data_IF_952602118261
#
_entry.id   IF_952602118261
#
_cell.length_a   1.000
_cell.length_b   1.000
_cell.length_c   1.000
_cell.angle_alpha   90.00
_cell.angle_beta   90.00
_cell.angle_gamma   90.00
#
_symmetry.space_group_name_H-M   'P 1'
#
loop_
_entity.id
_entity.type
_entity.pdbx_description
1 polymer ?
#
# COMPACT_ATOMS: atom_id res chain seq x y z
N UNK A 1 -13.27 -9.76 22.90
CA UNK A 1 -12.59 -8.30 23.51
C UNK A 1 -13.63 -7.29 23.06
N UNK A 2 -14.34 -6.51 22.88
CA UNK A 2 -14.35 -5.11 22.91
C UNK A 2 -13.67 -4.38 22.75
N UNK A 3 -13.78 -3.15 21.93
CA UNK A 3 -12.73 -2.07 22.19
C UNK A 3 -13.79 -0.81 21.40
N UNK A 4 -13.56 0.28 22.39
CA UNK A 4 -14.21 1.59 21.71
C UNK A 4 -13.03 2.82 22.24
N UNK A 5 -12.72 3.45 20.83
CA UNK A 5 -11.63 4.51 20.56
C UNK A 5 -12.33 5.79 20.13
N UNK A 6 -12.01 7.07 21.10
CA UNK A 6 -12.74 8.15 20.42
C UNK A 6 -11.03 8.82 20.20
N UNK A 7 -10.83 9.50 18.83
CA UNK A 7 -9.82 10.10 18.23
C UNK A 7 -10.33 11.82 17.52
N UNK A 8 -9.23 12.77 18.14
CA UNK A 8 -9.00 13.92 17.65
C UNK A 8 -8.43 14.13 16.74
N UNK A 9 -8.59 14.61 15.76
CA UNK A 9 -7.21 15.28 14.71
C UNK A 9 -7.61 16.86 14.49
N UNK A 10 -6.54 17.58 14.62
CA UNK A 10 -6.35 18.99 14.07
C UNK A 10 -5.21 19.23 13.33
N UNK A 11 -5.55 19.79 12.15
CA UNK A 11 -4.59 19.97 10.93
C UNK A 11 -5.01 21.75 11.23
N UNK A 12 -3.51 22.05 11.25
CA UNK A 12 -3.67 23.47 10.60
C UNK A 12 -2.39 23.66 9.56
N UNK A 13 -2.39 24.44 8.48
CA UNK A 13 -1.46 24.66 7.91
C UNK A 13 -1.60 26.07 7.39
N UNK A 14 0.02 26.02 7.36
CA UNK A 14 0.20 27.90 7.24
C UNK A 14 0.89 28.33 6.39
N UNK A 15 0.43 28.54 4.99
CA UNK A 15 1.36 28.84 3.53
C UNK A 15 2.66 30.42 4.77
N UNK A 16 4.26 30.28 4.60
CA UNK A 16 5.09 31.14 4.83
C UNK A 16 5.19 31.95 3.29
N UNK A 17 5.74 31.34 2.64
CA UNK A 17 5.71 31.75 1.23
C UNK A 17 5.01 31.04 -0.73
N UNK A 18 4.70 31.59 -1.13
CA UNK A 18 4.10 31.14 -2.33
C UNK A 18 2.51 31.39 -1.78
N UNK A 19 1.85 31.37 -3.66
CA UNK A 19 0.49 31.23 -3.70
C UNK A 19 -0.69 30.50 -2.83
N UNK A 20 -0.13 29.70 -2.14
CA UNK A 20 -1.05 28.99 -0.86
C UNK A 20 -2.25 29.43 0.29
N UNK A 21 -2.92 28.71 0.26
CA UNK A 21 -3.94 29.16 1.06
C UNK A 21 -3.96 28.82 2.55
N UNK A 22 -3.87 29.66 3.73
CA UNK A 22 -4.01 28.97 5.43
C UNK A 22 -5.18 28.23 5.47
N UNK A 23 -5.21 26.97 6.06
CA UNK A 23 -6.85 26.26 6.07
C UNK A 23 -6.60 25.39 7.21
N UNK A 24 -7.55 24.95 7.56
CA UNK A 24 -7.62 24.41 8.80
C UNK A 24 -9.03 23.05 9.30
N UNK A 25 -8.21 21.98 9.49
CA UNK A 25 -9.67 20.77 9.54
C UNK A 25 -9.38 20.43 11.26
N UNK A 26 -10.83 19.79 11.85
CA UNK A 26 -10.83 19.05 12.46
C UNK A 26 -11.87 17.82 12.57
N UNK A 27 -10.84 16.64 12.59
CA UNK A 27 -11.95 15.43 12.92
C UNK A 27 -12.10 14.58 13.89
N UNK A 28 -13.44 14.45 14.41
CA UNK A 28 -13.76 13.51 15.37
C UNK A 28 -14.27 12.56 15.19
N UNK A 29 -13.88 11.39 15.65
CA UNK A 29 -13.89 10.04 14.98
C UNK A 29 -14.35 9.13 16.36
N UNK A 30 -15.55 8.37 16.41
CA UNK A 30 -15.83 7.57 17.71
C UNK A 30 -15.23 6.03 16.58
N UNK A 31 -14.40 4.79 16.65
CA UNK A 31 -13.66 4.07 16.58
C UNK A 31 -14.26 2.21 17.47
N UNK A 32 -14.95 1.82 17.31
CA UNK A 32 -15.92 0.95 17.58
C UNK A 32 -14.39 -0.49 17.18
N UNK A 33 -14.77 -1.65 17.82
CA UNK A 33 -14.02 -2.46 17.28
C UNK A 33 -14.46 -4.27 18.05
N UNK A 34 -14.41 -5.13 17.90
CA UNK A 34 -14.62 -6.68 18.60
C UNK A 34 -13.64 -7.70 17.80
N UNK A 35 -13.37 -8.30 18.85
CA UNK A 35 -12.48 -9.36 18.51
C UNK A 35 -12.69 -10.70 19.22
N UNK A 36 -12.89 -11.81 18.76
CA UNK A 36 -12.90 -13.31 19.19
C UNK A 36 -12.22 -14.11 18.78
N UNK A 37 -11.51 -14.68 19.82
CA UNK A 37 -10.02 -16.06 19.55
C UNK A 37 -10.68 -16.98 20.29
N UNK A 38 -10.06 -18.33 19.48
CA UNK A 38 -10.26 -19.22 20.35
C UNK A 38 -9.19 -20.44 19.44
N UNK A 39 -8.31 -20.51 20.64
CA UNK A 39 -7.32 -21.68 20.56
C UNK A 39 -8.00 -23.51 20.20
N UNK A 40 -7.13 -24.08 19.16
CA UNK A 40 -7.61 -25.45 18.68
C UNK A 40 -6.52 -26.05 19.66
N UNK A 41 -6.40 -26.56 21.07
CA UNK A 41 -5.31 -27.65 20.73
C UNK A 41 -4.26 -26.68 21.09
N UNK A 42 -2.86 -27.03 20.70
CA UNK A 42 -2.06 -26.22 21.34
C UNK A 42 -1.27 -25.23 20.32
N UNK A 43 -1.27 -25.76 18.87
CA UNK A 43 -0.61 -25.32 17.65
C UNK A 43 -1.98 -24.20 17.03
N UNK A 44 -2.84 -24.47 16.93
CA UNK A 44 -4.26 -23.73 16.18
C UNK A 44 -4.50 -22.75 16.64
N UNK A 45 -5.33 -21.10 16.12
CA UNK A 45 -5.77 -20.52 16.15
C UNK A 45 -6.94 -20.14 15.28
N UNK A 46 -8.50 -19.81 16.10
CA UNK A 46 -9.66 -19.39 14.84
C UNK A 46 -9.41 -17.87 15.84
N UNK A 47 -9.57 -16.79 14.61
CA UNK A 47 -9.94 -15.38 15.44
C UNK A 47 -10.79 -15.14 14.07
N UNK A 48 -11.81 -14.16 14.86
CA UNK A 48 -13.05 -13.39 14.15
C UNK A 48 -12.81 -11.73 14.86
N UNK A 49 -13.30 -10.76 13.86
CA UNK A 49 -12.93 -9.50 14.20
C UNK A 49 -14.04 -8.99 13.50
N UNK A 50 -14.24 -7.74 14.00
CA UNK A 50 -15.15 -6.39 13.08
C UNK A 50 -14.18 -5.38 13.95
N UNK A 51 -13.54 -4.39 12.90
CA UNK A 51 -13.45 -3.17 13.16
C UNK A 51 -13.64 -2.26 12.41
N UNK A 52 -13.57 -1.02 12.24
CA UNK A 52 -13.79 0.71 11.98
C UNK A 52 -12.37 0.54 12.06
N UNK A 53 -12.04 2.00 10.64
CA UNK A 53 -11.02 2.27 11.03
C UNK A 53 -11.48 3.70 10.44
N UNK A 54 -10.63 4.57 10.62
CA UNK A 54 -11.17 6.46 9.34
C UNK A 54 -9.31 6.14 9.36
N UNK A 55 -9.88 6.83 7.81
CA UNK A 55 -8.76 7.30 6.85
C UNK A 55 -8.85 8.63 6.74
N UNK A 56 -8.38 9.41 7.28
CA UNK A 56 -7.81 10.96 7.38
C UNK A 56 -7.58 11.36 6.02
N UNK A 57 -8.20 12.72 5.17
CA UNK A 57 -7.27 12.67 4.61
C UNK A 57 -5.81 13.54 5.23
N UNK A 58 -4.99 13.19 4.39
CA UNK A 58 -3.48 13.90 4.11
C UNK A 58 -3.46 15.38 3.50
N UNK A 59 -2.70 15.92 4.35
CA UNK A 59 -1.93 17.39 3.58
C UNK A 59 -2.41 17.63 1.97
N UNK A 60 -1.97 16.45 1.13
CA UNK A 60 -1.80 16.69 -0.15
C UNK A 60 -3.60 16.48 -0.88
N UNK A 61 -3.85 15.92 -0.26
CA UNK A 61 -5.31 15.84 -0.30
C UNK A 61 -6.14 17.15 -0.54
N UNK A 62 -5.99 17.76 0.65
CA UNK A 62 -6.31 18.86 1.66
C UNK A 62 -5.99 20.68 1.06
N UNK A 63 -4.55 20.33 0.74
CA UNK A 63 -4.22 21.40 0.32
C UNK A 63 -5.42 22.29 -1.02
N UNK A 64 -5.49 23.33 -1.05
CA UNK A 64 -6.28 24.17 -2.13
C UNK A 64 -5.01 24.50 -2.94
N UNK A 65 -4.28 24.40 -2.90
CA UNK A 65 -3.31 25.17 -4.02
C UNK A 65 -3.51 24.13 -5.38
N UNK A 66 -3.39 25.26 -6.06
CA UNK A 66 -4.12 25.37 -7.89
C UNK A 66 -2.48 24.94 -8.60
N UNK A 67 -2.26 23.66 -8.86
CA UNK A 67 -1.37 23.59 -9.60
C UNK A 67 -1.56 23.24 -10.80
N UNK A 68 -0.84 24.37 -11.48
CA UNK A 68 -1.11 24.69 -12.96
C UNK A 68 0.46 24.38 -13.23
N UNK A 69 1.54 24.08 -12.80
CA UNK A 69 2.93 24.14 -13.65
C UNK A 69 2.61 23.37 -14.66
N UNK A 70 1.93 22.35 -15.26
CA UNK A 70 1.53 22.20 -16.57
C UNK A 70 -0.07 22.41 -16.42
N UNK A 71 -0.21 23.30 -17.69
CA UNK A 71 -1.58 23.72 -18.05
C UNK A 71 -2.59 23.04 -18.53
N UNK A 72 -1.91 21.96 -18.61
CA UNK A 72 -2.42 20.37 -19.52
C UNK A 72 -3.14 19.51 -18.32
N UNK A 73 -2.65 19.76 -17.61
CA UNK A 73 -2.56 18.63 -16.09
C UNK A 73 -2.42 19.22 -15.15
N UNK A 74 -3.73 19.71 -14.81
CA UNK A 74 -4.03 20.55 -12.99
C UNK A 74 -4.79 19.98 -12.22
N UNK A 75 -4.10 20.31 -10.73
CA UNK A 75 -4.34 19.51 -9.76
C UNK A 75 -4.71 20.51 -8.51
N UNK A 76 -5.70 20.16 -7.78
CA UNK A 76 -6.17 20.97 -6.57
C UNK A 76 -6.56 19.48 -5.36
N UNK A 77 -5.96 20.10 -4.56
CA UNK A 77 -6.58 19.57 -3.15
C UNK A 77 -8.18 20.11 -3.07
N UNK A 78 -8.82 19.43 -1.75
CA UNK A 78 -9.97 19.88 -1.90
C UNK A 78 -9.86 19.88 0.07
N UNK A 79 -10.11 21.24 0.62
CA UNK A 79 -10.19 21.36 2.14
C UNK A 79 -10.97 21.06 3.02
N UNK A 80 -12.50 20.60 2.30
CA UNK A 80 -13.98 20.48 2.30
C UNK A 80 -14.30 18.92 2.68
N UNK A 81 -12.53 18.07 2.69
CA UNK A 81 -13.00 16.34 2.29
C UNK A 81 -13.18 15.88 4.02
N UNK A 82 -13.83 14.90 4.70
CA UNK A 82 -14.23 14.38 6.09
C UNK A 82 -13.21 12.95 6.01
N UNK A 83 -13.11 12.71 7.20
CA UNK A 83 -12.85 11.39 7.46
C UNK A 83 -13.17 10.41 6.95
N UNK A 84 -12.50 9.36 5.97
CA UNK A 84 -13.25 8.03 5.32
C UNK A 84 -13.50 6.94 6.40
N UNK A 85 -14.65 6.72 6.89
CA UNK A 85 -14.50 5.70 7.38
C UNK A 85 -14.98 4.19 7.05
N UNK A 86 -13.99 3.14 7.00
CA UNK A 86 -13.95 1.70 6.94
C UNK A 86 -14.08 1.06 7.78
N UNK A 87 -15.58 -0.09 7.20
CA UNK A 87 -15.65 -0.79 8.36
C UNK A 87 -15.20 -2.47 7.62
N UNK A 88 -14.74 -3.26 8.06
CA UNK A 88 -13.84 -4.59 8.08
C UNK A 88 -14.22 -5.62 9.17
N UNK A 89 -15.01 -6.89 8.42
CA UNK A 89 -15.14 -7.59 9.43
C UNK A 89 -13.87 -9.15 9.05
N UNK A 90 -13.24 -9.55 9.51
CA UNK A 90 -12.02 -10.86 9.30
C UNK A 90 -12.42 -11.79 10.12
N UNK A 91 -11.68 -13.00 9.33
CA UNK A 91 -11.82 -14.09 9.95
C UNK A 91 -10.68 -14.90 9.67
N UNK A 92 -9.60 -15.63 10.28
CA UNK A 92 -8.13 -15.87 10.41
C UNK A 92 -7.91 -16.97 10.91
N UNK A 93 -7.76 -18.21 10.38
CA UNK A 93 -6.53 -19.20 11.31
C UNK A 93 -5.46 -18.93 10.50
N UNK A 94 -5.06 -19.84 11.92
CA UNK A 94 -3.39 -19.33 11.96
C UNK A 94 -3.08 -20.99 12.78
N UNK A 95 -2.20 -21.76 12.31
CA UNK A 95 -1.36 -22.86 12.38
C UNK A 95 0.30 -22.80 12.64
N UNK A 96 0.92 -22.88 13.75
CA UNK A 96 2.18 -22.74 14.38
C UNK A 96 3.15 -24.01 14.59
N UNK A 97 4.24 -24.75 13.90
CA UNK A 97 4.73 -26.11 14.05
C UNK A 97 6.52 -25.19 13.79
N UNK A 98 7.33 -26.38 14.54
CA UNK A 98 8.39 -26.01 14.10
C UNK A 98 8.87 -26.40 12.73
N UNK A 99 7.92 -26.70 11.61
CA UNK A 99 8.22 -27.25 10.50
C UNK A 99 7.40 -26.27 9.37
N UNK A 100 6.18 -25.78 9.84
CA UNK A 100 5.09 -25.40 9.14
C UNK A 100 3.97 -23.82 9.98
N UNK A 101 4.31 -23.01 9.31
CA UNK A 101 3.46 -22.40 9.76
C UNK A 101 2.87 -21.55 8.41
N UNK A 102 1.50 -21.57 8.89
CA UNK A 102 0.31 -21.39 7.83
C UNK A 102 -0.60 -20.31 8.80
N UNK A 103 -0.77 -19.14 7.72
CA UNK A 103 -2.08 -18.26 8.01
C UNK A 103 -2.69 -18.07 7.26
N UNK A 104 -4.34 -18.48 7.26
CA UNK A 104 -5.25 -17.55 6.20
C UNK A 104 -6.10 -16.96 6.65
N UNK A 105 -6.36 -15.99 6.25
CA UNK A 105 -7.48 -15.13 6.58
C UNK A 105 -8.43 -14.53 5.36
N UNK A 106 -9.53 -14.82 5.40
CA UNK A 106 -10.56 -13.81 4.74
C UNK A 106 -10.94 -12.50 5.28
N UNK A 107 -11.25 -11.62 4.73
CA UNK A 107 -11.47 -10.36 5.33
C UNK A 107 -12.46 -9.43 4.05
N UNK A 108 -13.80 -9.13 4.56
CA UNK A 108 -14.08 -8.09 3.70
C UNK A 108 -14.32 -6.76 4.25
N UNK A 109 -14.53 -5.74 3.53
CA UNK A 109 -14.69 -4.25 4.01
C UNK A 109 -15.40 -3.58 2.95
N UNK A 110 -15.76 -2.47 3.68
CA UNK A 110 -16.57 -1.44 2.84
C UNK A 110 -16.04 0.03 3.68
N UNK A 111 -16.67 1.15 2.72
CA UNK A 111 -16.69 2.69 2.95
C UNK A 111 -17.92 2.81 2.45
N UNK A 112 -18.59 4.19 2.45
CA UNK A 112 -19.79 4.64 1.93
C UNK A 112 -19.14 5.94 1.49
N UNK A 113 -18.24 6.79 2.31
CA UNK A 113 -17.59 7.62 2.13
C UNK A 113 -16.43 7.83 1.48
N UNK A 114 -15.54 6.68 0.88
CA UNK A 114 -13.89 7.29 0.02
C UNK A 114 -13.80 8.32 -0.61
N UNK A 115 -12.53 8.51 -0.35
CA UNK A 115 -12.02 9.88 -0.68
C UNK A 115 -11.45 8.92 -1.88
N UNK A 116 -11.86 9.70 -3.47
CA UNK A 116 -11.78 9.19 -4.35
C UNK A 116 -10.86 10.42 -5.44
N UNK A 117 -9.62 10.48 -5.76
CA UNK A 117 -9.29 11.40 -6.98
C UNK A 117 -10.27 11.41 -8.29
N UNK A 118 -10.74 12.22 -8.68
CA UNK A 118 -11.26 12.39 -9.89
C UNK A 118 -10.84 13.50 -10.83
N UNK A 119 -10.91 12.99 -11.84
CA UNK A 119 -10.11 13.92 -13.31
C UNK A 119 -11.82 13.98 -14.05
N UNK A 120 -11.79 15.63 -14.54
CA UNK A 120 -12.64 15.43 -15.70
C UNK A 120 -11.59 16.68 -16.76
N UNK A 121 -12.22 16.81 -18.12
CA UNK A 121 -11.90 16.98 -18.77
C UNK A 121 -12.50 18.72 -18.76
N UNK A 122 -11.75 19.62 -19.35
CA UNK A 122 -12.25 21.12 -18.80
C UNK A 122 -12.88 21.12 -20.71
N UNK A 123 -14.68 21.58 -20.55
CA UNK A 123 -14.99 21.65 -22.22
C UNK A 123 -15.08 22.98 -22.30
N UNK A 124 -15.37 23.90 -21.52
CA UNK A 124 -15.67 25.55 -21.89
C UNK A 124 -14.52 25.87 -23.14
N UNK A 125 -14.77 26.72 -23.93
CA UNK A 125 -14.43 27.24 -25.12
C UNK A 125 -13.38 28.04 -24.25
N UNK A 126 -13.37 28.97 -23.34
CA UNK A 126 -12.69 29.85 -22.72
C UNK A 126 -12.09 29.21 -21.79
N UNK A 127 -11.72 28.07 -21.33
CA UNK A 127 -11.73 27.46 -20.24
C UNK A 127 -12.51 27.42 -19.06
N UNK A 128 -12.21 27.24 -17.92
CA UNK A 128 -12.53 27.57 -16.67
C UNK A 128 -12.06 27.92 -15.42
N UNK A 129 -12.77 29.25 -14.70
CA UNK A 129 -12.04 30.07 -13.97
C UNK A 129 -12.76 29.20 -12.61
N UNK A 130 -11.38 29.61 -11.88
CA UNK A 130 -11.27 28.78 -10.76
C UNK A 130 -11.12 29.68 -9.66
N UNK A 131 -11.12 31.30 -9.83
CA UNK A 131 -11.21 32.02 -8.97
C UNK A 131 -9.99 32.29 -8.41
N UNK A 132 -9.12 33.52 -8.16
CA UNK A 132 -7.97 34.26 -7.93
C UNK A 132 -6.99 34.41 -8.82
N UNK A 133 -7.82 34.42 -10.22
CA UNK A 133 -6.49 34.60 -11.36
C UNK A 133 -6.78 33.37 -12.29
N UNK A 134 -7.17 32.03 -11.28
CA UNK A 134 -6.55 30.54 -11.93
C UNK A 134 -7.55 30.36 -13.15
N UNK A 135 -6.98 30.13 -14.04
CA UNK A 135 -8.16 29.61 -15.43
C UNK A 135 -7.32 28.28 -15.86
N UNK A 136 -8.21 27.19 -15.46
CA UNK A 136 -8.15 26.05 -16.62
C UNK A 136 -8.42 26.29 -17.94
N UNK A 137 -7.25 25.81 -19.04
CA UNK A 137 -7.77 26.38 -20.43
C UNK A 137 -8.80 24.88 -20.86
N UNK A 138 -9.38 24.78 -22.35
CA UNK A 138 -10.10 24.36 -22.52
C UNK A 138 -9.08 23.16 -22.70
N UNK A 139 -9.77 22.07 -22.92
CA UNK A 139 -8.82 20.42 -23.19
C UNK A 139 -7.84 20.14 -22.03
N UNK A 140 -7.37 20.62 -20.76
CA UNK A 140 -6.81 20.70 -20.06
C UNK A 140 -7.82 19.35 -18.57
N UNK A 141 -6.96 18.82 -18.34
CA UNK A 141 -7.34 17.64 -17.58
C UNK A 141 -7.06 18.39 -15.93
N UNK A 142 -8.22 18.56 -15.30
CA UNK A 142 -8.33 18.96 -14.11
C UNK A 142 -8.46 18.10 -13.13
N UNK A 143 -7.92 17.81 -11.54
CA UNK A 143 -8.00 16.40 -10.92
C UNK A 143 -8.02 16.95 -9.75
N UNK A 144 -9.00 16.89 -8.99
CA UNK A 144 -9.06 17.23 -7.27
C UNK A 144 -9.79 15.79 -6.27
N UNK A 145 -10.32 15.82 -5.04
CA UNK A 145 -10.64 14.79 -4.40
C UNK A 145 -11.98 15.04 -3.71
N UNK A 146 -12.60 13.77 -3.47
CA UNK A 146 -13.87 14.50 -2.89
C UNK A 146 -14.71 12.89 -2.11
N UNK A 147 -15.06 13.11 -1.53
CA UNK A 147 -15.86 11.78 -0.42
C UNK A 147 -16.99 11.82 -1.19
N UNK A 148 -16.60 10.69 -2.18
CA UNK A 148 -17.87 10.33 -2.98
C UNK A 148 -17.84 8.57 -3.14
N UNK A 149 -16.74 8.05 -3.18
CA UNK A 149 -16.69 6.55 -3.26
C UNK A 149 -17.31 5.76 -2.39
N UNK A 150 -18.25 4.49 -2.75
CA UNK A 150 -18.56 3.32 -1.76
C UNK A 150 -18.13 2.13 -2.46
N UNK A 151 -16.97 1.86 -1.38
CA UNK A 151 -16.14 0.93 -2.13
C UNK A 151 -15.92 -0.38 -1.27
N UNK A 152 -16.46 -1.76 -1.51
CA UNK A 152 -16.44 -2.90 -1.16
C UNK A 152 -14.96 -3.54 -1.84
N UNK A 153 -14.58 -4.38 -1.17
CA UNK A 153 -13.63 -5.15 -1.04
C UNK A 153 -13.39 -7.09 -0.03
N UNK A 154 -13.80 -7.84 -0.92
CA UNK A 154 -13.85 -9.06 -0.23
C UNK A 154 -12.08 -9.81 -0.99
N UNK A 155 -11.30 -10.01 0.25
CA UNK A 155 -10.15 -10.75 -0.09
C UNK A 155 -9.72 -11.58 0.93
N UNK A 156 -9.19 -12.93 0.33
CA UNK A 156 -8.32 -14.10 0.60
C UNK A 156 -7.10 -13.48 0.98
N UNK A 157 -6.10 -14.27 2.22
CA UNK A 157 -4.56 -13.91 2.18
C UNK A 157 -3.85 -15.32 2.82
N UNK A 158 -3.24 -15.47 2.01
CA UNK A 158 -2.30 -16.56 2.80
C UNK A 158 -1.19 -16.18 2.87
N UNK A 159 -0.60 -16.53 4.43
CA UNK A 159 1.05 -16.90 4.52
C UNK A 159 1.66 -17.92 4.82
N UNK A 160 2.00 -18.69 4.03
CA UNK A 160 2.94 -19.70 4.40
C UNK A 160 4.35 -19.95 4.91
N UNK A 161 5.15 -20.71 5.80
CA UNK A 161 6.24 -20.61 6.14
C UNK A 161 6.65 -22.10 6.25
N UNK A 162 7.31 -23.15 5.29
CA UNK A 162 7.74 -24.17 5.64
C UNK A 162 8.89 -25.03 5.79
N UNK A 163 9.87 -24.96 6.48
CA UNK A 163 10.92 -25.74 6.88
C UNK A 163 10.79 -27.05 6.14
N UNK A 164 11.10 -27.49 4.85
CA UNK A 164 10.49 -28.90 4.24
C UNK A 164 12.43 -29.73 4.62
N UNK A 165 13.34 -28.98 5.14
CA UNK A 165 14.16 -29.52 5.53
C UNK A 165 14.88 -28.91 6.64
N UNK A 166 16.65 -29.35 7.73
CA UNK A 166 17.25 -28.38 8.24
C UNK A 166 17.41 -27.19 7.30
N UNK A 167 17.71 -27.63 6.28
CA UNK A 167 18.39 -27.07 5.38
C UNK A 167 17.85 -26.02 4.05
N UNK A 168 16.73 -26.71 3.92
CA UNK A 168 15.88 -26.04 3.06
C UNK A 168 14.15 -25.06 3.74
N UNK A 169 13.99 -24.06 3.35
CA UNK A 169 12.90 -23.18 3.91
C UNK A 169 12.24 -22.69 2.80
N UNK A 170 11.05 -22.58 2.41
CA UNK A 170 10.22 -21.99 1.61
C UNK A 170 8.83 -20.96 2.07
N UNK A 171 9.13 -20.51 1.69
CA UNK A 171 7.72 -19.05 2.26
C UNK A 171 7.00 -18.78 1.09
N UNK A 172 5.70 -18.40 1.23
CA UNK A 172 4.82 -17.85 0.20
C UNK A 172 3.69 -16.60 1.17
N UNK A 173 3.56 -15.63 0.85
CA UNK A 173 2.87 -15.35 1.34
C UNK A 173 2.05 -13.99 -0.15
N UNK A 174 0.51 -14.39 -0.46
CA UNK A 174 -0.10 -14.12 -0.99
C UNK A 174 -1.84 -13.04 -0.58
N UNK A 175 -1.93 -12.44 -1.97
CA UNK A 175 -3.44 -12.16 -1.33
C UNK A 175 -3.64 -12.12 -2.70
N UNK A 176 -5.45 -12.19 -2.68
CA UNK A 176 -6.60 -11.81 -3.38
C UNK A 176 -7.44 -11.19 -2.96
N UNK A 177 -7.71 -10.53 -4.30
CA UNK A 177 -9.35 -9.54 -4.11
C UNK A 177 -9.90 -9.75 -4.96
N UNK A 178 -11.54 -9.41 -4.63
CA UNK A 178 -12.35 -8.87 -5.61
C UNK A 178 -12.91 -7.45 -5.13
N UNK A 179 -12.61 -6.35 -5.75
CA UNK A 179 -12.96 -4.94 -5.44
C UNK A 179 -14.15 -4.25 -6.34
N UNK A 180 -15.06 -3.72 -5.68
CA UNK A 180 -16.17 -3.06 -6.58
C UNK A 180 -16.14 -1.57 -5.99
N UNK A 181 -15.88 -0.63 -6.65
CA UNK A 181 -15.89 0.90 -6.35
C UNK A 181 -16.97 1.29 -7.21
N UNK A 182 -18.13 2.31 -6.56
CA UNK A 182 -18.99 3.24 -7.21
C UNK A 182 -19.07 4.58 -6.82
N UNK A 183 -19.40 5.18 -7.36
CA UNK A 183 -19.88 6.58 -7.60
C UNK A 183 -21.03 7.21 -7.95
N UNK A 184 -22.04 7.52 -7.14
CA UNK A 184 -23.41 7.55 -7.74
C UNK A 184 -23.50 9.02 -8.28
N UNK A 185 -22.42 9.72 -7.19
CA UNK A 185 -22.51 11.20 -7.88
C UNK A 185 -21.66 11.74 -9.55
N UNK A 186 -20.69 10.43 -9.36
CA UNK A 186 -19.87 10.93 -10.63
C UNK A 186 -20.59 9.51 -11.84
N UNK A 187 -21.43 8.79 -11.42
CA UNK A 187 -22.21 7.78 -12.45
C UNK A 187 -21.17 6.70 -13.11
N UNK A 188 -19.99 6.85 -12.09
CA UNK A 188 -18.60 5.69 -12.11
C UNK A 188 -19.06 4.48 -11.36
N UNK A 189 -18.66 3.07 -12.12
CA UNK A 189 -18.80 2.09 -11.15
C UNK A 189 -17.69 1.07 -12.45
N UNK A 190 -16.54 0.96 -11.08
CA UNK A 190 -15.65 0.15 -11.67
C UNK A 190 -15.13 -1.08 -10.88
N UNK A 191 -14.96 -2.27 -11.13
CA UNK A 191 -14.54 -3.23 -10.57
C UNK A 191 -13.68 -4.30 -11.17
N UNK A 192 -13.20 -5.50 -10.32
CA UNK A 192 -12.54 -6.79 -10.69
C UNK A 192 -11.80 -7.14 -9.17
N UNK A 193 -10.74 -8.27 -10.15
CA UNK A 193 -10.21 -8.98 -9.10
C UNK A 193 -8.52 -7.59 -9.18
N UNK A 194 -8.31 -8.28 -7.54
CA UNK A 194 -6.53 -7.64 -7.57
C UNK A 194 -6.11 -8.51 -6.94
N UNK A 195 -4.50 -8.77 -6.70
CA UNK A 195 -3.79 -9.55 -6.12
C UNK A 195 -2.45 -9.51 -6.17
N UNK A 196 -1.46 -10.17 -4.89
CA UNK A 196 -0.05 -9.69 -5.32
C UNK A 196 0.08 -10.97 -4.68
N UNK A 197 1.57 -11.37 -4.84
CA UNK A 197 2.30 -12.89 -4.15
C UNK A 197 3.50 -12.15 -4.00
N UNK A 198 4.13 -12.96 -3.12
CA UNK A 198 5.28 -13.18 -2.79
C UNK A 198 5.48 -14.55 -2.25
N UNK A 199 7.08 -14.74 -2.34
CA UNK A 199 7.51 -15.97 -2.27
C UNK A 199 8.87 -16.38 -2.64
N UNK A 200 9.38 -17.16 -2.00
CA UNK A 200 10.81 -17.70 -2.29
C UNK A 200 11.18 -19.28 -1.48
N UNK A 201 12.34 -19.34 -1.92
CA UNK A 201 13.18 -20.76 -1.44
C UNK A 201 14.31 -20.47 -1.12
N UNK A 202 14.99 -20.71 0.35
CA UNK A 202 16.09 -20.66 0.92
C UNK A 202 16.57 -22.42 1.21
N UNK A 203 18.18 -22.63 0.41
CA UNK A 203 18.40 -23.22 0.65
C UNK A 203 20.04 -23.38 1.14
N UNK A 204 20.30 -23.99 2.15
CA UNK A 204 21.82 -24.13 2.51
C UNK A 204 22.77 -25.48 2.37
N UNK A 205 23.66 -24.37 1.43
CA UNK A 205 24.76 -25.68 0.63
C UNK A 205 25.08 -25.91 1.35
N UNK A 206 26.39 -26.88 1.34
CA UNK A 206 27.75 -27.11 1.91
C UNK A 206 28.68 -25.76 2.14
N UNK A 207 29.34 -25.55 2.97
CA UNK A 207 30.98 -24.52 3.00
C UNK A 207 29.99 -23.35 3.53
N UNK A 208 28.81 -23.40 4.64
CA UNK A 208 27.62 -22.20 4.75
C UNK A 208 27.39 -21.43 3.74
N UNK A 209 27.27 -21.84 2.28
CA UNK A 209 26.43 -21.26 1.18
C UNK A 209 25.52 -21.14 1.21
N UNK A 210 23.94 -20.21 1.47
CA UNK A 210 22.82 -19.74 0.90
C UNK A 210 22.59 -19.38 0.13
N UNK A 211 21.80 -20.21 -0.95
CA UNK A 211 20.64 -19.99 -2.14
C UNK A 211 19.92 -19.57 -1.75
N UNK A 212 19.12 -18.29 -2.38
CA UNK A 212 18.30 -18.13 -2.30
C UNK A 212 17.45 -17.77 -3.54
N UNK A 213 16.19 -17.96 -3.87
CA UNK A 213 15.24 -18.01 -4.85
C UNK A 213 14.35 -16.83 -4.62
N UNK A 214 14.05 -15.76 -4.86
CA UNK A 214 12.75 -14.90 -4.62
C UNK A 214 11.59 -14.86 -5.79
N UNK A 215 10.60 -14.88 -5.70
CA UNK A 215 10.07 -13.82 -6.38
C UNK A 215 8.50 -13.27 -5.82
N UNK A 216 7.65 -12.45 -6.84
CA UNK A 216 6.73 -11.67 -6.61
C UNK A 216 5.90 -10.85 -7.06
N UNK A 217 4.98 -10.31 -7.29
CA UNK A 217 4.62 -9.52 -8.43
C UNK A 217 2.95 -8.71 -7.67
N UNK A 218 2.15 -8.01 -8.59
CA UNK A 218 0.55 -7.75 -8.06
C UNK A 218 0.02 -7.14 -9.62
N UNK A 219 -1.22 -7.83 -9.49
CA UNK A 219 -2.56 -7.35 -10.61
C UNK A 219 -2.04 -6.17 -10.87
N UNK A 220 -2.85 -5.50 -11.98
CA UNK A 220 -3.05 -4.11 -11.73
C UNK A 220 -4.09 -3.57 -10.75
N UNK A 221 -3.67 -2.85 -9.80
CA UNK A 221 -4.88 -2.15 -8.92
C UNK A 221 -5.84 -1.29 -9.60
N UNK A 222 -7.03 -1.11 -8.98
CA UNK A 222 -8.73 -0.74 -9.57
C UNK A 222 -8.77 0.55 -8.86
N UNK A 223 -9.05 1.44 -9.25
CA UNK A 223 -9.49 2.62 -8.96
C UNK A 223 -10.79 2.95 -9.71
N UNK A 224 -11.35 4.00 -9.46
CA UNK A 224 -12.43 4.44 -9.45
C UNK A 224 -13.08 4.95 -11.01
N UNK A 225 -12.26 5.35 -11.44
CA UNK A 225 -11.89 5.64 -12.59
C UNK A 225 -10.71 5.11 -13.95
N UNK A 226 -10.63 3.79 -13.10
CA UNK A 226 -9.65 2.90 -14.30
C UNK A 226 -8.90 1.89 -13.28
N UNK A 227 -7.59 1.53 -13.62
CA UNK A 227 -6.55 0.74 -13.72
C UNK A 227 -4.90 1.11 -13.53
N UNK A 228 -4.41 0.89 -12.40
CA UNK A 228 -3.10 1.06 -12.30
C UNK A 228 -2.77 -0.15 -13.16
N UNK A 229 -0.97 -0.10 -12.98
CA UNK A 229 -0.18 -0.91 -13.34
C UNK A 229 -0.14 -2.21 -11.93
N UNK A 230 0.25 -3.60 -12.94
CA UNK A 230 0.39 -4.28 -12.32
C UNK A 230 1.90 -4.52 -12.32
N UNK A 231 3.16 -5.49 -11.44
CA UNK A 231 4.44 -5.82 -11.43
C UNK A 231 4.93 -7.00 -10.83
N UNK A 232 5.86 -7.44 -11.52
CA UNK A 232 6.83 -8.97 -11.38
C UNK A 232 8.13 -8.59 -11.39
N UNK A 233 8.84 -9.16 -10.11
CA UNK A 233 9.84 -9.29 -10.21
C UNK A 233 10.14 -10.77 -9.44
N UNK A 234 11.33 -10.87 -10.04
CA UNK A 234 12.50 -12.67 -9.15
C UNK A 234 14.25 -12.28 -9.37
N UNK A 235 14.67 -12.62 -8.13
CA UNK A 235 15.65 -12.68 -7.91
C UNK A 235 16.74 -13.77 -7.70
N UNK A 236 17.54 -14.07 -7.76
CA UNK A 236 18.47 -15.05 -7.16
C UNK A 236 19.68 -14.34 -6.27
N UNK A 237 20.07 -14.70 -4.86
CA UNK A 237 21.15 -14.59 -4.37
C UNK A 237 21.64 -15.89 -3.59
N UNK A 238 23.33 -15.64 -3.72
CA UNK A 238 24.20 -16.75 -3.00
C UNK A 238 24.91 -15.74 -1.80
N UNK A 239 24.54 -15.78 -1.27
CA UNK A 239 25.21 -15.41 0.40
C UNK A 239 26.24 -16.74 1.03
N UNK A 240 27.46 -16.09 1.45
CA UNK A 240 28.40 -16.55 2.25
C UNK A 240 28.47 -15.97 3.69
N UNK A 241 28.62 -16.76 4.63
CA UNK A 241 29.01 -16.18 6.22
C UNK A 241 30.54 -16.97 6.68
N UNK A 242 31.60 -15.95 6.73
CA UNK A 242 32.97 -16.36 6.68
C UNK A 242 33.19 -15.86 8.59
N UNK A 243 34.58 -15.99 9.48
CA UNK A 243 34.79 -15.52 10.31
C UNK A 243 34.29 -16.34 11.14
N UNK A 244 34.84 -16.12 12.51
CA UNK A 244 34.10 -16.84 13.72
C UNK A 244 32.95 -15.94 13.96
N UNK A 245 32.04 -16.44 14.61
CA UNK A 245 30.48 -16.02 14.73
C UNK A 245 29.66 -15.52 13.37
N UNK A 246 30.06 -15.85 12.22
CA UNK A 246 29.84 -15.34 11.13
C UNK A 246 29.57 -13.99 11.07
N UNK A 247 30.90 -13.30 11.12
CA UNK A 247 30.52 -11.76 11.29
C UNK A 247 31.04 -11.05 10.07
N UNK A 248 31.43 -11.39 9.18
CA UNK A 248 31.67 -11.38 7.62
C UNK A 248 30.66 -11.94 6.93
N UNK A 249 29.63 -11.46 6.35
CA UNK A 249 28.91 -11.70 5.34
C UNK A 249 28.99 -11.18 3.51
N UNK A 250 29.29 -12.15 2.69
CA UNK A 250 29.37 -11.54 1.13
C UNK A 250 28.21 -12.18 0.56
N UNK A 251 27.19 -11.48 -0.02
CA UNK A 251 26.17 -11.08 -0.86
C UNK A 251 25.96 -11.42 -2.19
N UNK A 252 26.36 -12.06 -3.21
CA UNK A 252 26.33 -11.96 -4.54
C UNK A 252 24.33 -11.80 -5.13
N UNK A 253 24.17 -10.88 -5.24
CA UNK A 253 22.57 -11.08 -6.05
C UNK A 253 22.23 -9.99 -7.64
N UNK A 254 21.50 -11.05 -8.30
CA UNK A 254 20.46 -10.79 -9.15
C UNK A 254 18.95 -10.23 -9.84
N UNK A 255 19.00 -9.27 -9.59
CA UNK A 255 17.54 -9.57 -9.64
C UNK A 255 16.71 -8.89 -11.08
N UNK A 256 15.62 -9.34 -11.83
CA UNK A 256 15.08 -9.87 -13.08
C UNK A 256 15.95 -9.70 -14.15
N UNK A 257 16.99 -10.97 -14.12
CA UNK A 257 17.92 -10.77 -15.14
C UNK A 257 17.21 -11.16 -16.37
N UNK A 258 16.20 -11.70 -17.04
CA UNK A 258 15.68 -11.76 -18.21
C UNK A 258 14.87 -10.19 -18.80
N UNK A 259 14.71 -9.02 -17.40
CA UNK A 259 14.25 -8.39 -17.52
C UNK A 259 14.39 -6.61 -17.56
N UNK A 260 15.28 -6.53 -18.48
CA UNK A 260 16.19 -4.68 -18.32
C UNK A 260 15.21 -3.62 -17.56
N UNK A 261 14.01 -4.10 -18.40
CA UNK A 261 13.38 -2.26 -17.67
C UNK A 261 11.73 -3.09 -17.35
N UNK A 262 11.02 -2.00 -16.79
CA UNK A 262 10.17 -2.42 -16.16
C UNK A 262 9.30 -1.43 -16.79
N UNK A 263 7.69 -1.51 -17.36
CA UNK A 263 6.87 -0.94 -17.84
C UNK A 263 5.98 -0.73 -17.07
N UNK A 264 4.58 0.21 -16.60
CA UNK A 264 3.89 0.73 -15.59
C UNK A 264 3.54 1.73 -16.76
N UNK A 265 2.15 0.97 -16.90
CA UNK A 265 0.66 1.41 -17.42
C UNK A 265 -0.08 1.69 -16.96
N UNK A 266 -0.80 2.92 -16.57
CA UNK A 266 -2.10 3.33 -16.03
C UNK A 266 -2.91 3.69 -16.91
N UNK A 267 -4.31 3.58 -17.05
CA UNK A 267 -5.29 4.01 -17.66
C UNK A 267 -6.41 5.06 -16.94
N UNK A 268 -6.84 5.55 -17.24
CA UNK A 268 -8.16 6.50 -16.15
C UNK A 268 -9.05 6.77 -17.41
N UNK A 269 -10.19 6.58 -17.16
CA UNK A 269 -11.26 6.86 -17.85
C UNK A 269 -12.22 7.69 -16.88
N UNK A 270 -12.73 8.94 -18.04
CA UNK A 270 -13.68 9.56 -17.63
C UNK A 270 -15.01 9.74 -18.70
N UNK A 271 -16.21 10.51 -18.25
CA UNK A 271 -17.27 11.03 -19.12
C UNK A 271 -16.75 11.12 -20.72
N UNK A 272 -15.87 11.49 -20.80
CA UNK A 272 -15.23 12.90 -22.09
C UNK A 272 -14.30 12.84 -22.18
N UNK A 273 -12.97 11.97 -21.67
CA UNK A 273 -11.89 11.50 -21.69
C UNK A 273 -11.38 10.13 -21.82
N UNK A 274 -10.03 9.79 -22.16
CA UNK A 274 -9.52 8.72 -21.60
C UNK A 274 -8.21 8.78 -21.56
N UNK A 275 -7.29 8.56 -20.72
CA UNK A 275 -5.93 9.34 -20.49
C UNK A 275 -5.27 7.49 -20.34
N UNK A 276 -4.10 7.35 -20.87
CA UNK A 276 -3.00 6.33 -20.93
C UNK A 276 -1.68 7.13 -20.69
N UNK A 277 -0.84 6.45 -19.70
CA UNK A 277 0.41 6.58 -19.12
C UNK A 277 1.19 5.69 -19.51
N UNK A 278 2.39 5.45 -19.88
CA UNK A 278 3.72 4.62 -19.81
C UNK A 278 4.67 5.10 -19.47
N UNK A 279 5.59 3.90 -18.84
CA UNK A 279 6.78 4.91 -17.78
C UNK A 279 7.38 3.54 -17.99
N UNK A 280 8.53 3.43 -18.10
CA UNK A 280 9.85 2.72 -18.38
C UNK A 280 10.46 2.93 -17.15
N UNK A 281 10.86 1.84 -16.52
CA UNK A 281 12.19 1.77 -15.51
C UNK A 281 13.41 0.90 -15.53
N UNK A 282 14.68 0.79 -15.33
CA UNK A 282 15.31 -0.23 -15.12
C UNK A 282 14.87 -1.22 -13.94
N UNK A 283 15.19 -1.99 -14.62
CA UNK A 283 14.73 -3.61 -13.77
C UNK A 283 15.72 -4.29 -12.99
N UNK A 284 16.38 -4.63 -14.02
CA UNK A 284 17.56 -5.32 -13.95
C UNK A 284 18.47 -4.93 -13.43
N UNK A 285 18.97 -5.77 -11.88
CA UNK A 285 20.05 -4.95 -11.20
C UNK A 285 21.32 -6.31 -11.25
N UNK A 286 22.30 -6.23 -10.30
CA UNK A 286 23.18 -6.95 -10.27
C UNK A 286 24.19 -6.54 -9.11
N UNK A 287 24.61 -7.59 -8.22
CA UNK A 287 25.33 -6.61 -6.91
C UNK A 287 26.10 -7.28 -5.92
N UNK A 288 26.89 -6.78 -5.97
CA UNK A 288 27.54 -7.43 -4.35
C UNK A 288 27.69 -6.83 -3.09
N UNK A 289 27.21 -7.37 -1.83
CA UNK A 289 26.89 -6.70 -0.74
C UNK A 289 28.10 -7.55 0.52
N UNK A 290 28.66 -6.63 1.35
CA UNK A 290 29.93 -6.81 2.01
C UNK A 290 29.11 -6.70 3.37
N UNK A 291 28.93 -7.09 4.02
CA UNK A 291 28.98 -6.92 5.63
C UNK A 291 29.61 -7.71 6.52
N UNK A 292 30.00 -6.78 7.38
CA UNK A 292 31.30 -6.63 8.81
C UNK A 292 30.89 -6.50 10.38
N UNK A 293 30.49 -6.92 11.06
CA UNK A 293 29.95 -6.63 12.14
C UNK A 293 30.69 -6.75 13.24
N UNK A 294 31.17 -5.73 13.29
CA UNK A 294 31.71 -4.92 14.40
C UNK A 294 31.29 -4.78 15.87
N UNK A 295 32.23 -5.72 17.10
CA UNK A 295 31.44 -5.66 18.31
C UNK A 295 30.76 -6.69 18.91
N UNK A 296 30.53 -7.21 19.99
CA UNK A 296 29.46 -8.33 20.67
C UNK A 296 28.28 -7.55 20.35
N UNK A 297 26.88 -7.82 19.89
CA UNK A 297 25.48 -7.87 20.59
C UNK A 297 25.40 -8.11 21.86
N UNK A 298 25.78 -7.45 23.27
CA UNK A 298 24.82 -7.55 24.02
C UNK A 298 23.67 -7.43 23.91
N UNK A 299 22.89 -8.79 24.20
CA UNK A 299 21.11 -8.51 24.14
C UNK A 299 20.91 -7.42 25.09
N UNK A 300 20.87 -5.95 24.79
CA UNK A 300 20.00 -5.18 25.99
C UNK A 300 18.22 -5.54 25.43
N UNK A 301 17.60 -5.66 26.59
CA UNK A 301 16.51 -5.76 26.16
C UNK A 301 15.64 -4.73 26.19
N UNK A 302 16.09 -4.26 24.70
CA UNK A 302 14.82 -2.72 24.30
C UNK A 302 13.47 -2.40 25.21
N UNK A 303 13.26 -1.83 25.67
CA UNK A 303 11.99 -1.38 25.86
C UNK A 303 11.41 -1.06 24.60
N UNK A 304 10.24 -1.77 24.57
CA UNK A 304 9.25 -1.23 23.49
C UNK A 304 9.35 0.20 22.73
N UNK A 305 9.50 0.70 22.49
CA UNK A 305 9.34 2.00 22.11
C UNK A 305 7.94 2.00 21.76
N UNK A 306 7.45 2.74 22.86
CA UNK A 306 5.93 3.15 22.63
C UNK A 306 5.90 4.59 22.05
N UNK A 307 6.09 4.13 20.47
CA UNK A 307 5.94 5.22 20.06
C UNK A 307 4.28 4.90 19.30
N UNK A 308 3.40 5.78 18.83
CA UNK A 308 2.00 5.72 18.16
C UNK A 308 2.31 6.05 17.60
N UNK A 309 2.41 5.41 15.81
CA UNK A 309 2.20 5.94 14.34
C UNK A 309 1.00 5.65 13.96
N UNK A 310 0.36 6.66 13.68
CA UNK A 310 -0.86 7.50 13.00
C UNK A 310 -0.76 6.73 11.57
N UNK A 311 -0.82 5.57 11.43
CA UNK A 311 -1.44 4.80 10.12
C UNK A 311 -2.87 5.36 9.12
N UNK A 312 -3.61 6.29 9.93
CA UNK A 312 -5.10 6.64 9.59
C UNK A 312 -5.39 7.58 8.98
N UNK A 313 -3.73 7.94 7.91
CA UNK A 313 -4.00 9.74 7.01
C UNK A 313 -3.34 8.35 5.23
N UNK A 314 -4.70 8.90 4.54
CA UNK A 314 -4.35 8.70 3.62
C UNK A 314 -4.08 9.80 2.52
N UNK A 315 -2.06 9.14 2.19
CA UNK A 315 -1.76 10.58 1.36
C UNK A 315 -2.19 10.53 0.24
N UNK A 316 -2.15 11.84 -0.86
CA UNK A 316 -2.14 12.39 -2.08
C UNK A 316 -1.19 12.23 -2.71
N UNK A 317 -1.30 10.76 -3.18
CA UNK A 317 -0.04 10.46 -4.38
C UNK A 317 -0.21 9.02 -4.95
N UNK A 318 -0.77 9.26 -5.95
CA UNK A 318 -0.78 7.85 -6.33
C UNK A 318 0.07 6.95 -6.64
N UNK A 319 -0.81 5.57 -6.18
CA UNK A 319 0.17 4.03 -6.32
C UNK A 319 0.37 3.82 -4.91
N UNK A 320 -0.40 2.94 -4.40
CA UNK A 320 -0.27 2.16 -2.63
C UNK A 320 1.11 1.87 -2.89
N UNK A 321 1.73 2.14 -2.20
CA UNK A 321 3.25 1.20 -1.79
C UNK A 321 2.71 1.06 -0.64
N UNK A 322 1.95 -0.62 -0.52
CA UNK A 322 2.23 -1.21 0.78
C UNK A 322 3.40 -1.97 0.46
N UNK A 323 4.63 -1.44 1.23
CA UNK A 323 5.89 -2.02 1.03
C UNK A 323 6.10 -2.27 2.45
N UNK A 324 5.59 -3.80 2.55
CA UNK A 324 6.16 -4.34 3.92
C UNK A 324 7.46 -3.56 4.29
N UNK A 325 7.86 -3.39 5.40
CA UNK A 325 9.04 -3.35 5.72
C UNK A 325 9.89 -4.28 6.11
N UNK A 326 10.66 -5.14 6.00
CA UNK A 326 11.43 -6.24 6.02
C UNK A 326 11.85 -5.59 7.10
N UNK A 327 11.82 -6.41 8.52
CA UNK A 327 12.60 -5.78 9.63
C UNK A 327 13.94 -6.89 9.67
N UNK A 328 14.73 -6.64 10.11
CA UNK A 328 15.94 -7.13 10.61
C UNK A 328 16.00 -8.56 10.98
#
# INVERSE_FOLDING_TARGET
>A
KPGLRYEQTIQRVKYIVGPGENFHTNFSDLVPSVSLGMKIGKTQNIRAGYNMRIWRPGIWNLNPYFDDQNPMFISQGNPDLKSEKSHAFDVAYSSFSAKFNVNVSLRHSFNNNGIERISRLITAEDGEDFGGGHIAPHGALYSTYDNIGKNRNTGLSLYLNWNASPKTRIYVNGRGSYTDMKSEAQGLHNYGWNGSFYGGIQHTLPLKLRLSLNGGGSTPYISLQGKGSGYQYYGLSLNRSFLKEDRLSVNLYCNNIFEKYRSYNNHTEGANFVSKSSSKWPSRSFGVSVSYRIGELKASVKKAARSISNDDVKGGGGGGNAGGGGGQ
#
